data_IF_512450266437
#
_entry.id   IF_512450266437
#
_cell.length_a   1.000
_cell.length_b   1.000
_cell.length_c   1.000
_cell.angle_alpha   90.00
_cell.angle_beta   90.00
_cell.angle_gamma   90.00
#
_symmetry.space_group_name_H-M   'P 1'
#
loop_
_entity.id
_entity.type
_entity.pdbx_description
1 polymer ?
#
# COMPACT_ATOMS: atom_id res chain seq x y z
N UNK A 1 43.50 -0.23 38.62
CA UNK A 1 42.52 0.23 37.52
C UNK A 1 42.87 -0.09 36.31
N UNK A 2 43.01 -1.20 35.50
CA UNK A 2 41.94 -1.84 34.72
C UNK A 2 41.21 -1.34 33.63
N UNK A 3 42.01 -1.82 32.49
CA UNK A 3 41.11 -1.48 31.55
C UNK A 3 39.69 -0.84 31.27
N UNK A 4 39.56 -0.11 30.85
CA UNK A 4 38.17 0.98 30.12
C UNK A 4 38.42 0.73 29.05
N UNK A 5 39.61 0.80 28.68
CA UNK A 5 39.61 0.98 26.45
C UNK A 5 39.25 -0.32 26.21
N UNK A 6 38.93 -1.35 26.66
CA UNK A 6 38.61 -3.25 26.04
C UNK A 6 36.78 -3.08 25.91
N UNK A 7 36.58 -2.07 26.83
CA UNK A 7 34.67 -2.30 26.85
C UNK A 7 33.96 -2.02 25.67
N UNK A 8 34.97 -0.41 25.13
CA UNK A 8 34.54 0.50 23.90
C UNK A 8 34.34 -0.28 22.49
N UNK A 9 35.56 -1.22 22.66
CA UNK A 9 36.02 -1.96 21.46
C UNK A 9 35.27 -3.11 21.01
N UNK A 10 34.31 -3.64 22.33
CA UNK A 10 33.31 -4.79 22.52
C UNK A 10 31.81 -3.62 22.04
N UNK A 11 31.72 -3.09 22.25
CA UNK A 11 30.53 -2.35 21.46
C UNK A 11 30.17 -2.43 20.33
N UNK A 12 31.17 -2.53 19.24
CA UNK A 12 31.20 -2.30 18.36
C UNK A 12 31.29 -3.40 17.71
N UNK A 13 31.23 -4.57 17.98
CA UNK A 13 31.41 -6.28 17.57
C UNK A 13 29.89 -6.68 17.94
N UNK A 14 29.33 -6.09 18.96
CA UNK A 14 27.59 -6.63 18.52
C UNK A 14 26.70 -5.93 17.01
N UNK A 15 27.09 -6.77 15.92
CA UNK A 15 26.73 -6.38 14.98
C UNK A 15 25.02 -6.13 15.09
N UNK A 16 24.81 -4.72 14.82
CA UNK A 16 23.46 -4.02 14.87
C UNK A 16 22.94 -5.03 13.20
N UNK A 17 22.26 -5.94 13.66
CA UNK A 17 21.21 -6.39 12.60
C UNK A 17 20.87 -5.51 11.98
N UNK A 18 20.84 -4.81 10.94
CA UNK A 18 19.97 -3.58 10.03
C UNK A 18 18.85 -4.20 10.05
N UNK A 19 18.02 -3.11 10.81
CA UNK A 19 16.44 -3.42 11.29
C UNK A 19 15.60 -3.73 9.68
N UNK A 20 15.31 -4.98 9.40
CA UNK A 20 15.05 -5.07 8.26
C UNK A 20 13.61 -4.43 7.84
N UNK A 21 13.40 -3.42 6.78
CA UNK A 21 11.95 -2.95 6.60
C UNK A 21 11.04 -3.48 6.17
N UNK A 22 9.88 -3.68 7.05
CA UNK A 22 8.51 -3.80 6.36
C UNK A 22 7.64 -3.09 6.40
N UNK A 23 7.51 -2.30 5.34
CA UNK A 23 6.30 -1.56 5.12
C UNK A 23 5.18 -1.29 5.72
N UNK A 24 4.15 -0.80 6.12
CA UNK A 24 2.95 -0.98 7.10
C UNK A 24 2.05 -1.58 6.55
N UNK A 25 1.45 -2.40 7.00
CA UNK A 25 0.13 -2.84 6.52
C UNK A 25 -0.07 -4.15 5.03
N UNK A 26 1.97 -4.39 4.97
CA UNK A 26 1.94 -5.40 3.76
C UNK A 26 2.56 -6.74 3.78
N UNK A 27 2.17 -7.78 3.45
CA UNK A 27 3.25 -8.68 3.11
C UNK A 27 4.37 -9.36 2.28
N UNK A 28 5.55 -9.31 2.58
CA UNK A 28 6.60 -9.43 1.72
C UNK A 28 6.49 -10.54 1.03
N UNK A 29 6.62 -10.17 -0.27
CA UNK A 29 6.77 -10.91 -1.01
C UNK A 29 7.89 -11.27 -2.10
N UNK A 30 8.35 -12.85 -2.82
CA UNK A 30 9.29 -12.88 -2.97
C UNK A 30 8.97 -13.08 -5.10
N UNK A 31 9.23 -12.18 -5.85
CA UNK A 31 8.93 -12.59 -7.40
C UNK A 31 10.53 -12.56 -7.99
N UNK A 32 10.86 -13.78 -8.72
CA UNK A 32 12.30 -14.29 -9.43
C UNK A 32 13.39 -13.56 -8.11
N UNK A 33 14.25 -12.98 -8.38
CA UNK A 33 15.13 -11.98 -7.55
C UNK A 33 14.57 -10.81 -6.84
N UNK A 34 13.56 -10.57 -7.30
CA UNK A 34 13.17 -9.22 -6.54
C UNK A 34 11.85 -9.29 -5.25
N UNK A 35 12.05 -8.85 -4.65
CA UNK A 35 11.35 -8.56 -2.84
C UNK A 35 10.42 -7.45 -3.14
N UNK A 36 9.07 -7.62 -3.20
CA UNK A 36 8.02 -6.64 -3.28
C UNK A 36 7.56 -7.11 -1.95
N UNK A 37 6.00 -5.81 -1.06
CA UNK A 37 5.70 -5.74 -0.26
C UNK A 37 4.57 -5.23 -0.72
N UNK A 38 3.08 -6.24 -0.86
CA UNK A 38 2.10 -5.84 -1.42
C UNK A 38 1.35 -5.92 -0.21
N UNK A 39 0.33 -4.99 0.10
CA UNK A 39 -1.00 -4.82 0.99
C UNK A 39 -1.62 -5.60 1.44
N UNK A 40 -2.35 -6.33 2.31
CA UNK A 40 -3.33 -7.46 3.01
C UNK A 40 -3.94 -7.33 2.38
N UNK A 41 -5.09 -5.82 2.40
CA UNK A 41 -6.11 -5.43 1.99
C UNK A 41 -6.25 -4.71 1.08
N UNK A 42 -7.07 -4.47 0.19
CA UNK A 42 -7.44 -3.80 -0.72
C UNK A 42 -7.63 -2.18 0.77
N UNK A 43 -6.90 -0.85 -0.17
CA UNK A 43 -6.95 0.34 0.46
C UNK A 43 -8.66 0.79 1.15
N UNK A 44 -8.89 0.65 2.22
CA UNK A 44 -10.15 1.30 3.22
C UNK A 44 -10.23 2.29 3.38
N UNK A 45 -12.04 2.73 3.72
CA UNK A 45 -12.36 3.90 3.66
C UNK A 45 -11.29 4.61 4.91
N UNK A 46 -11.28 3.95 5.63
CA UNK A 46 -10.13 4.50 7.31
C UNK A 46 -8.89 5.09 6.36
N UNK A 47 -8.21 4.54 5.89
CA UNK A 47 -7.09 4.78 5.31
C UNK A 47 -6.97 5.99 4.32
N UNK A 48 -7.80 6.25 3.73
CA UNK A 48 -8.13 7.01 2.51
C UNK A 48 -8.38 8.38 3.67
N UNK A 49 -9.50 8.14 4.14
CA UNK A 49 -9.93 9.35 5.33
C UNK A 49 -8.27 10.05 5.95
N UNK A 50 -7.56 9.14 6.49
CA UNK A 50 -5.98 9.63 7.30
C UNK A 50 -5.69 10.85 6.01
N UNK A 51 -5.28 9.89 4.55
CA UNK A 51 -4.68 10.90 3.15
C UNK A 51 -5.75 12.13 3.46
N UNK A 52 -6.72 12.30 3.44
CA UNK A 52 -8.06 13.22 3.80
C UNK A 52 -7.63 14.32 4.79
N UNK A 53 -7.20 13.86 5.85
CA UNK A 53 -7.07 14.62 6.98
C UNK A 53 -5.64 15.46 6.74
N UNK A 54 -4.65 14.33 6.33
CA UNK A 54 -3.52 14.86 6.22
C UNK A 54 -3.37 16.31 5.12
N UNK A 55 -4.12 15.73 3.99
CA UNK A 55 -3.92 17.01 3.12
C UNK A 55 -4.73 18.39 3.63
N UNK A 56 -5.94 18.06 4.37
CA UNK A 56 -6.65 19.33 4.75
C UNK A 56 -5.47 19.59 5.81
N UNK A 57 -4.56 19.27 6.89
CA UNK A 57 -3.74 19.47 7.48
C UNK A 57 -2.77 20.55 6.53
N UNK A 58 -2.00 20.21 5.65
CA UNK A 58 -1.18 20.35 4.83
C UNK A 58 -1.44 21.86 3.79
N UNK A 59 -2.30 21.42 3.45
CA UNK A 59 -2.64 22.63 2.44
C UNK A 59 -3.71 23.82 2.88
N UNK A 60 -4.71 22.89 4.11
CA UNK A 60 -6.12 23.66 4.27
C UNK A 60 -7.53 23.66 4.39
N UNK A 61 -8.00 23.79 4.57
CA UNK A 61 -9.50 23.51 4.05
C UNK A 61 -9.77 24.30 2.72
N UNK A 62 -10.14 23.49 1.58
CA UNK A 62 -10.98 23.85 0.39
C UNK A 62 -9.88 23.66 -0.18
N UNK A 63 -8.82 23.46 -0.28
CA UNK A 63 -7.32 23.61 -1.11
C UNK A 63 -7.52 22.77 -2.30
N UNK A 64 -7.30 22.66 -3.58
CA UNK A 64 -7.56 22.26 -4.60
C UNK A 64 -6.66 20.84 -4.34
N UNK A 65 -6.11 20.35 -3.82
CA UNK A 65 -5.17 19.31 -3.47
C UNK A 65 -6.48 18.41 -2.65
N UNK A 66 -6.93 18.56 -1.78
CA UNK A 66 -8.05 18.18 -0.92
C UNK A 66 -9.16 17.86 -1.85
N UNK A 67 -9.78 19.17 -2.63
CA UNK A 67 -10.97 18.83 -3.43
C UNK A 67 -10.70 17.46 -3.89
N UNK A 68 -9.24 17.94 -5.10
CA UNK A 68 -8.83 16.90 -6.15
C UNK A 68 -8.88 15.30 -5.37
N UNK A 69 -8.88 15.41 -4.08
CA UNK A 69 -8.66 13.44 -3.17
C UNK A 69 -10.07 13.23 -2.90
N UNK A 70 -11.11 13.65 -2.90
CA UNK A 70 -12.61 13.13 -3.09
C UNK A 70 -13.03 12.18 -4.05
N UNK A 71 -13.61 11.22 -3.80
CA UNK A 71 -13.89 10.33 -5.12
C UNK A 71 -14.77 10.83 -5.59
N UNK A 72 -15.33 10.95 -7.31
CA UNK A 72 -15.71 11.16 -7.89
C UNK A 72 -17.51 11.03 -7.36
N UNK A 73 -18.51 11.92 -7.37
CA UNK A 73 -19.66 12.09 -6.94
C UNK A 73 -20.04 11.76 -5.14
N UNK A 74 -18.67 11.77 -4.98
CA UNK A 74 -18.72 12.13 -2.94
C UNK A 74 -18.25 13.54 -3.38
N UNK A 75 -18.89 14.57 -2.54
CA UNK A 75 -18.76 15.89 -2.48
C UNK A 75 -18.11 16.59 -1.22
N UNK A 76 -18.40 15.38 -0.31
CA UNK A 76 -17.86 15.90 1.35
C UNK A 76 -17.09 14.48 2.11
N UNK A 77 -16.61 15.06 3.10
CA UNK A 77 -15.83 13.96 3.96
C UNK A 77 -17.26 13.27 4.92
N UNK A 78 -18.15 13.92 5.15
CA UNK A 78 -19.50 13.19 5.83
C UNK A 78 -20.16 12.13 4.86
N UNK A 79 -20.24 12.47 3.54
CA UNK A 79 -20.57 11.30 2.51
C UNK A 79 -19.91 10.13 3.36
N UNK A 80 -18.43 10.26 3.33
CA UNK A 80 -17.45 9.09 3.44
C UNK A 80 -17.77 8.59 4.49
N UNK A 81 -17.67 9.24 5.29
CA UNK A 81 -18.01 8.63 7.20
C UNK A 81 -19.09 8.39 7.74
N UNK A 82 -20.34 8.01 6.51
CA UNK A 82 -21.37 6.83 5.94
C UNK A 82 -21.26 5.49 5.93
N UNK A 83 -20.07 5.36 4.92
CA UNK A 83 -19.40 4.02 4.99
C UNK A 83 -18.82 3.46 5.54
N UNK A 84 -19.00 2.19 5.80
CA UNK A 84 -18.32 1.46 6.76
C UNK A 84 -16.37 1.25 6.60
N UNK A 85 -15.76 2.02 7.24
CA UNK A 85 -14.24 2.38 7.90
C UNK A 85 -13.98 1.22 7.01
N UNK A 86 -14.06 0.11 7.71
CA UNK A 86 -13.46 -1.47 6.54
C UNK A 86 -13.65 -1.65 5.35
N UNK A 87 -14.69 -0.81 4.53
CA UNK A 87 -15.05 -1.47 3.54
C UNK A 87 -13.91 -0.73 2.42
N UNK A 88 -13.29 -1.53 1.31
CA UNK A 88 -12.47 -0.50 0.26
C UNK A 88 -12.97 0.59 -0.25
N UNK A 89 -11.95 1.58 -0.38
CA UNK A 89 -12.32 3.10 -0.67
C UNK A 89 -12.67 2.41 -2.62
N UNK A 90 -13.42 2.95 -2.74
CA UNK A 90 -14.12 2.72 -4.53
C UNK A 90 -14.89 4.19 -4.89
N UNK A 91 -14.96 4.43 -6.20
CA UNK A 91 -15.21 5.33 -6.69
C UNK A 91 -14.11 6.59 -7.22
N UNK A 92 -12.76 6.08 -6.72
CA UNK A 92 -11.67 6.81 -7.46
C UNK A 92 -10.98 6.87 -8.41
N UNK A 93 -10.38 7.78 -9.35
CA UNK A 93 -9.74 8.16 -10.44
C UNK A 93 -8.38 7.31 -10.43
N UNK A 94 -7.56 6.74 -11.20
CA UNK A 94 -6.40 6.02 -11.31
C UNK A 94 -5.56 7.16 -10.51
N UNK A 95 -5.56 8.51 -11.06
CA UNK A 95 -4.90 9.42 -10.80
C UNK A 95 -4.98 9.73 -8.89
N UNK A 96 -5.92 9.68 -8.56
CA UNK A 96 -6.40 9.68 -6.91
C UNK A 96 -5.27 8.88 -6.44
N UNK A 97 -5.59 7.06 -7.25
CA UNK A 97 -4.88 6.26 -6.54
C UNK A 97 -3.45 6.39 -6.61
N UNK A 98 -2.91 6.83 -7.75
CA UNK A 98 -1.24 7.33 -7.66
C UNK A 98 -0.77 8.33 -6.78
N UNK A 99 -1.69 9.42 -6.73
CA UNK A 99 -1.37 10.11 -6.11
C UNK A 99 -1.25 9.80 -4.21
N UNK A 100 -2.40 8.93 -3.97
CA UNK A 100 -2.63 7.94 -2.24
C UNK A 100 -1.42 7.53 -2.13
N UNK A 101 -0.70 6.28 -3.32
CA UNK A 101 0.24 5.34 -3.01
C UNK A 101 1.90 6.58 -2.60
N UNK A 102 2.09 7.48 -3.69
CA UNK A 102 2.97 8.85 -3.68
C UNK A 102 2.53 9.34 -2.04
N UNK A 103 1.64 9.80 -2.01
CA UNK A 103 1.33 9.84 -0.40
C UNK A 103 1.96 9.15 1.06
N UNK A 104 1.64 7.99 0.73
CA UNK A 104 2.49 6.72 1.67
C UNK A 104 3.45 6.18 1.28
N UNK A 105 4.14 6.62 -0.05
CA UNK A 105 5.91 7.06 0.17
C UNK A 105 6.31 7.95 0.87
N UNK A 106 5.81 9.04 0.99
CA UNK A 106 6.01 10.24 1.59
C UNK A 106 6.12 10.33 3.03
N UNK A 107 4.97 10.16 3.67
CA UNK A 107 4.59 9.61 5.12
C UNK A 107 5.75 8.52 5.53
N UNK A 108 5.56 7.29 5.10
CA UNK A 108 6.29 6.38 5.50
C UNK A 108 8.51 6.81 5.47
N UNK A 109 8.76 7.31 4.38
CA UNK A 109 9.82 7.95 4.20
C UNK A 109 10.12 8.95 5.19
N UNK A 110 9.33 9.69 5.67
CA UNK A 110 9.26 10.80 6.83
C UNK A 110 9.85 9.98 8.22
N UNK A 111 8.61 9.29 8.44
CA UNK A 111 9.50 8.19 9.59
C UNK A 111 10.92 6.98 9.40
N UNK A 112 10.70 6.88 8.14
CA UNK A 112 12.31 6.07 7.99
C UNK A 112 13.46 6.82 8.56
N UNK A 113 13.17 8.16 7.70
CA UNK A 113 14.14 8.99 8.04
C UNK A 113 14.86 9.51 9.63
N UNK A 114 13.67 9.37 10.17
CA UNK A 114 14.03 9.55 11.75
C UNK A 114 14.12 8.47 12.57
N UNK A 115 13.65 7.20 11.75
CA UNK A 115 14.14 5.79 12.41
C UNK A 115 15.54 5.44 12.24
N UNK A 116 16.06 5.82 10.53
CA UNK A 116 17.45 5.46 9.77
C UNK A 116 16.96 4.20 9.23
N UNK A 117 16.26 3.87 8.80
CA UNK A 117 15.20 2.67 7.83
C UNK A 117 15.59 3.36 7.31
N UNK A 118 15.81 2.50 5.60
CA UNK A 118 15.80 2.74 4.30
C UNK A 118 14.73 3.06 3.89
N UNK A 119 14.82 3.79 2.57
CA UNK A 119 12.97 4.44 1.79
C UNK A 119 12.97 3.02 1.35
N UNK A 120 11.42 3.48 1.05
CA UNK A 120 10.21 2.61 0.22
C UNK A 120 9.89 3.90 -0.85
N UNK A 121 9.30 2.58 -1.74
CA UNK A 121 8.63 3.35 -2.99
C UNK A 121 7.29 2.48 -2.82
N UNK A 122 5.96 3.24 -2.68
CA UNK A 122 4.47 2.60 -2.93
C UNK A 122 4.22 2.81 -4.46
N UNK A 123 3.21 2.17 -4.89
CA UNK A 123 2.98 2.29 -6.10
C UNK A 123 2.14 1.40 -6.45
N UNK A 124 1.13 1.09 -7.44
CA UNK A 124 -0.28 0.33 -7.97
C UNK A 124 0.71 -0.92 -8.21
N UNK A 125 0.34 -2.06 -8.36
CA UNK A 125 0.87 -3.06 -9.01
C UNK A 125 0.53 -2.97 -10.55
N UNK A 126 1.41 -3.90 -11.33
CA UNK A 126 1.80 -3.85 -12.28
C UNK A 126 0.37 -5.05 -13.03
N UNK A 127 -0.08 -5.54 -13.96
CA UNK A 127 -0.93 -6.61 -14.59
C UNK A 127 0.14 -7.47 -13.89
N UNK A 128 1.42 -7.77 -14.21
CA UNK A 128 2.42 -8.84 -14.39
C UNK A 128 2.73 -8.94 -12.56
N UNK A 129 2.42 -8.18 -11.95
CA UNK A 129 2.77 -8.35 -10.35
C UNK A 129 1.27 -8.79 -9.74
N UNK A 130 0.89 -8.40 -10.42
CA UNK A 130 -0.80 -9.26 -9.71
C UNK A 130 -0.84 -10.49 -10.17
N UNK A 131 -0.32 -10.69 -11.63
CA UNK A 131 -0.50 -12.10 -11.94
C UNK A 131 0.00 -13.40 -11.27
N UNK A 132 1.70 -12.38 -10.75
CA UNK A 132 2.47 -13.30 -9.99
C UNK A 132 1.90 -13.53 -8.24
N UNK A 133 1.37 -12.63 -7.76
CA UNK A 133 0.58 -12.65 -6.92
C UNK A 133 -0.50 -13.27 -7.01
N UNK A 134 -1.22 -13.13 -7.77
CA UNK A 134 -2.56 -14.10 -7.46
C UNK A 134 -1.80 -15.67 -8.07
N UNK A 135 -1.28 -16.07 -8.48
CA UNK A 135 -0.14 -17.28 -8.90
C UNK A 135 0.33 -18.09 -7.57
N UNK A 136 0.89 -17.07 -6.67
CA UNK A 136 1.33 -17.34 -5.44
C UNK A 136 0.46 -17.65 -4.21
N UNK A 137 -0.59 -16.94 -4.31
CA UNK A 137 -1.92 -17.16 -3.06
C UNK A 137 -3.06 -17.53 -3.40
N UNK A 138 -3.43 -17.54 -5.00
CA UNK A 138 -4.50 -17.98 -5.32
C UNK A 138 -5.10 -16.96 -5.32
N UNK A 139 -6.83 -17.29 -6.07
CA UNK A 139 -8.31 -16.60 -6.32
C UNK A 139 -8.88 -16.82 -4.90
N UNK A 140 -9.46 -15.74 -4.30
CA UNK A 140 -10.12 -16.29 -3.25
C UNK A 140 -10.82 -17.31 -2.62
N UNK A 141 -11.42 -17.90 -4.12
CA UNK A 141 -12.38 -18.54 -3.97
C UNK A 141 -11.72 -19.98 -3.82
N UNK A 142 -10.54 -20.56 -4.58
CA UNK A 142 -9.70 -21.75 -4.31
C UNK A 142 -9.52 -21.81 -2.84
N UNK A 143 -9.38 -21.37 -1.91
CA UNK A 143 -8.46 -21.09 -1.08
C UNK A 143 -9.34 -21.35 0.56
N UNK A 144 -10.25 -21.96 0.30
CA UNK A 144 -11.10 -22.26 1.67
C UNK A 144 -10.54 -23.20 3.06
N UNK A 145 -9.47 -23.96 2.32
CA UNK A 145 -8.77 -24.81 3.15
C UNK A 145 -7.45 -24.52 3.78
N UNK A 146 -6.51 -23.33 3.36
CA UNK A 146 -5.12 -22.93 4.05
C UNK A 146 -5.17 -21.98 4.78
N UNK A 147 -4.09 -21.51 6.27
CA UNK A 147 -3.64 -20.85 7.28
C UNK A 147 -4.27 -19.66 6.67
N UNK A 148 -5.14 -18.39 7.96
CA UNK A 148 -5.14 -17.52 7.29
C UNK A 148 -4.92 -16.30 7.50
N UNK A 149 -3.42 -16.80 8.58
CA UNK A 149 -2.51 -15.48 8.37
C UNK A 149 -1.78 -15.44 7.01
N UNK A 150 -1.69 -16.57 6.45
CA UNK A 150 -0.42 -16.35 5.23
C UNK A 150 -0.94 -15.87 4.02
N UNK A 151 -2.32 -14.89 3.81
CA UNK A 151 -3.39 -14.86 3.05
C UNK A 151 -2.98 -12.79 2.62
N UNK A 152 -3.62 -12.42 0.95
CA UNK A 152 -3.36 -11.61 0.47
C UNK A 152 -5.40 -11.73 1.08
N UNK A 153 -5.95 -10.59 1.83
CA UNK A 153 -7.12 -10.72 1.96
C UNK A 153 -7.66 -9.92 0.25
N UNK A 154 -9.24 -10.41 0.13
CA UNK A 154 -10.01 -9.82 -0.84
C UNK A 154 -9.59 -9.78 -2.33
N UNK A 155 -8.22 -10.40 -2.40
CA UNK A 155 -7.58 -10.16 -3.80
C UNK A 155 -8.79 -10.96 -4.91
N UNK A 156 -9.29 -10.32 -5.48
CA UNK A 156 -10.50 -11.49 -6.75
C UNK A 156 -11.85 -11.63 -6.02
N UNK A 157 -11.90 -10.78 -4.71
CA UNK A 157 -13.51 -11.11 -4.29
C UNK A 157 -14.26 -10.21 -3.63
N UNK A 158 -13.99 -8.94 -3.32
CA UNK A 158 -14.71 -7.59 -2.94
C UNK A 158 -14.83 -7.12 -3.81
N UNK A 159 -13.55 -6.17 -4.21
CA UNK A 159 -13.63 -5.49 -5.53
C UNK A 159 -12.72 -5.39 -6.14
N UNK A 160 -13.28 -5.11 -8.25
CA UNK A 160 -11.96 -5.28 -8.99
C UNK A 160 -10.69 -4.06 -8.63
N UNK A 161 -9.82 -4.41 -8.86
CA UNK A 161 -8.59 -3.72 -8.68
C UNK A 161 -7.88 -3.22 -9.65
N UNK A 162 -7.68 -1.59 -9.49
CA UNK A 162 -6.80 -0.89 -10.24
C UNK A 162 -5.16 -1.52 -10.53
N UNK A 163 -4.69 -1.94 -11.62
CA UNK A 163 -3.56 -1.55 -12.09
C UNK A 163 -2.78 -0.30 -12.53
N UNK A 164 -1.33 -0.53 -12.30
CA UNK A 164 -0.49 0.65 -12.98
C UNK A 164 -0.99 1.14 -14.38
N UNK A 165 -1.41 0.47 -15.33
CA UNK A 165 -1.12 0.32 -16.31
C UNK A 165 -2.94 0.77 -16.67
N UNK A 166 -3.58 1.18 -15.61
CA UNK A 166 -4.88 1.20 -15.67
C UNK A 166 -5.98 0.72 -16.47
N UNK A 167 -5.55 -0.61 -16.35
CA UNK A 167 -6.77 -1.99 -16.32
C UNK A 167 -7.27 -1.76 -15.15
N UNK A 168 -7.73 -3.44 -14.62
CA UNK A 168 -9.05 -3.55 -13.61
C UNK A 168 -8.79 -5.25 -13.53
N UNK A 169 -8.05 -5.65 -12.67
CA UNK A 169 -8.21 -7.06 -11.87
C UNK A 169 -9.64 -8.09 -11.76
N UNK A 170 -10.05 -7.96 -12.37
CA UNK A 170 -11.32 -8.99 -12.32
C UNK A 170 -11.38 -9.90 -11.17
N UNK A 171 -12.58 -10.42 -10.83
CA UNK A 171 -12.66 -11.60 -9.80
C UNK A 171 -12.40 -12.96 -10.66
N UNK A 172 -12.44 -12.81 -11.64
CA UNK A 172 -11.97 -14.57 -12.54
C UNK A 172 -10.66 -14.58 -12.50
N UNK A 173 -9.82 -13.21 -12.47
CA UNK A 173 -8.55 -13.00 -12.49
C UNK A 173 -8.02 -12.47 -14.04
N UNK A 174 -8.88 -12.04 -14.84
CA UNK A 174 -8.56 -11.37 -16.16
C UNK A 174 -8.82 -9.80 -15.99
N UNK A 175 -7.48 -9.21 -16.50
CA UNK A 175 -7.37 -7.88 -17.03
C UNK A 175 -8.37 -7.58 -18.04
N UNK A 176 -9.24 -5.76 -17.39
CA UNK A 176 -9.87 -5.55 -18.44
C UNK A 176 -9.48 -3.93 -18.59
N UNK A 177 -9.37 -3.34 -19.89
CA UNK A 177 -9.12 -2.02 -20.22
C UNK A 177 -10.74 -1.58 -20.42
N UNK A 178 -12.01 -1.85 -20.84
CA UNK A 178 -13.09 -1.59 -21.23
C UNK A 178 -14.08 -1.47 -19.58
N UNK A 179 -13.41 -1.72 -18.44
CA UNK A 179 -13.88 -1.45 -17.29
C UNK A 179 -14.08 0.11 -16.96
N UNK A 180 -15.09 0.65 -16.39
CA UNK A 180 -15.23 2.39 -16.07
C UNK A 180 -13.94 2.72 -14.83
N UNK A 181 -13.53 3.67 -14.86
CA UNK A 181 -12.97 4.35 -14.11
C UNK A 181 -13.10 5.74 -13.67
N UNK A 182 -13.96 6.30 -12.70
CA UNK A 182 -13.86 5.74 -11.65
C UNK A 182 -15.46 4.72 -11.46
N UNK A 183 -15.17 4.05 -10.27
CA UNK A 183 -16.57 2.90 -10.44
C UNK A 183 -17.02 2.77 -9.08
N UNK A 184 -17.94 2.39 -8.16
CA UNK A 184 -18.21 1.77 -6.98
C UNK A 184 -18.01 0.45 -7.13
N UNK A 185 -17.55 -0.40 -8.33
CA UNK A 185 -16.66 -1.40 -8.13
C UNK A 185 -15.28 -1.75 -7.93
N UNK A 186 -14.27 -0.59 -7.97
CA UNK A 186 -13.41 -0.76 -8.43
C UNK A 186 -12.47 -0.26 -7.28
N UNK A 187 -11.21 -0.50 -6.52
CA UNK A 187 -11.00 -0.27 -5.46
C UNK A 187 -9.38 -0.68 -6.49
N UNK A 188 -8.51 -0.29 -5.13
CA UNK A 188 -7.10 -0.50 -5.56
C UNK A 188 -6.24 -0.77 -4.44
N UNK A 189 -4.84 -1.61 -4.57
CA UNK A 189 -4.50 -1.97 -3.08
C UNK A 189 -2.53 -1.00 -3.76
N UNK A 190 -1.69 -0.72 -3.04
CA UNK A 190 -0.29 -0.55 -3.18
C UNK A 190 -0.04 -1.60 -3.07
N UNK A 191 1.11 -1.53 -3.82
CA UNK A 191 2.51 -2.35 -4.00
C UNK A 191 3.57 -1.46 -3.04
N UNK A 192 4.81 -1.88 -2.10
CA UNK A 192 6.14 -1.37 -2.19
C UNK A 192 7.29 -1.70 -2.48
N UNK A 193 7.88 -1.74 -2.89
CA UNK A 193 9.86 -1.72 -3.00
C UNK A 193 10.73 -1.12 -1.80
N UNK A 194 11.69 -1.89 -1.53
CA UNK A 194 12.55 -0.93 -0.83
C UNK A 194 13.74 -0.64 -1.57
N UNK A 195 13.99 0.73 -1.17
CA UNK A 195 15.36 1.06 -2.06
C UNK A 195 16.32 0.83 -1.57
N UNK A 196 16.94 0.34 -3.08
CA UNK A 196 18.41 0.33 -1.97
C UNK A 196 18.66 1.64 -1.13
N UNK A 197 19.53 1.52 -0.15
CA UNK A 197 20.63 2.21 0.63
C UNK A 197 21.69 2.40 0.11
N UNK A 198 22.06 3.88 -0.67
CA UNK A 198 23.11 3.84 -1.25
C UNK A 198 24.01 4.18 0.10
N UNK A 199 24.99 3.18 -0.06
CA UNK A 199 26.23 3.36 0.95
C UNK A 199 27.35 4.23 0.70
#
# INVERSE_FOLDING_TARGET
MRNFALLILLIVALGIDAVAINPPGTKKVKIDNTTIYVDQEEINVADWLEYIRYLEHQYGKGSDELNAAFPDGITSKEMMVKMKLTNPITGITLEQALKYCQWRTDVVNSVNEETGLGNVKYTLPTEAQYAQVIKLFGAYEILSARNKTERIIGLQSNVFEMTAEGSVLKNNGAFSRDEKIPSENVGFRCIATVEKQRR
#
